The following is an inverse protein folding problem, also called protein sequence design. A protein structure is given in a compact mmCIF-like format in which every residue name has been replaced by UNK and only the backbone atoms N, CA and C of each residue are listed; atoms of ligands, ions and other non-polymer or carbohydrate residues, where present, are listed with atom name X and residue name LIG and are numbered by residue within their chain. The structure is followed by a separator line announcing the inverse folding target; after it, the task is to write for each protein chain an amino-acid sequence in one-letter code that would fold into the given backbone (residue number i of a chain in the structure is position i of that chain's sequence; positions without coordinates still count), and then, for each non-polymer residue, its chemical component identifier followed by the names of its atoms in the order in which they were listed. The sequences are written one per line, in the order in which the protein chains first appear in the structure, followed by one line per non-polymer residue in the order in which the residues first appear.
data_IF_662271063489
#
_entry.id   IF_662271063489
#
_cell.length_a   1.000
_cell.length_b   1.000
_cell.length_c   1.000
_cell.angle_alpha   90.00
_cell.angle_beta   90.00
_cell.angle_gamma   90.00
#
_symmetry.space_group_name_H-M   'P 1'
#
loop_
_entity.id
_entity.type
_entity.pdbx_description
1 polymer ?
#
# COMPACT_ATOMS: atom_id res chain seq x y z
N UNK A 1 24.36 5.71 -1.76
CA UNK A 1 23.50 4.65 -2.28
C UNK A 1 23.62 4.61 -3.35
N UNK A 2 24.01 5.64 -4.80
CA UNK A 2 24.46 5.19 -5.79
C UNK A 2 25.15 3.93 -6.08
N UNK A 3 24.18 2.80 -6.58
CA UNK A 3 24.54 1.29 -7.28
C UNK A 3 24.21 0.81 -6.14
N UNK A 4 23.15 0.67 -5.45
CA UNK A 4 22.68 -0.24 -5.07
C UNK A 4 21.59 -0.92 -5.36
N UNK A 5 21.58 -2.23 -5.41
CA UNK A 5 20.95 -3.16 -6.11
C UNK A 5 19.44 -3.66 -5.51
N UNK A 6 18.26 -3.84 -5.72
CA UNK A 6 17.45 -4.70 -5.03
C UNK A 6 16.43 -5.62 -5.52
N UNK A 7 16.41 -6.74 -5.00
CA UNK A 7 16.49 -8.39 -5.15
C UNK A 7 14.92 -8.41 -4.28
N UNK A 8 13.94 -8.61 -5.55
CA UNK A 8 12.57 -9.28 -4.77
C UNK A 8 12.58 -11.05 -4.99
N UNK A 9 11.77 -11.35 -4.37
CA UNK A 9 11.41 -12.83 -4.36
C UNK A 9 10.15 -12.77 -3.70
N UNK A 10 9.39 -14.05 -4.21
CA UNK A 10 8.19 -14.24 -3.62
C UNK A 10 8.45 -15.41 -2.83
N UNK A 11 7.90 -15.53 -1.57
CA UNK A 11 8.00 -16.96 -0.54
C UNK A 11 6.26 -17.42 -0.43
N UNK A 12 6.30 -18.77 -0.30
CA UNK A 12 4.68 -19.23 0.11
C UNK A 12 4.73 -19.10 1.84
N UNK A 13 3.70 -18.94 2.14
CA UNK A 13 3.30 -18.32 3.77
C UNK A 13 2.97 -19.52 4.33
N UNK A 14 2.67 -20.57 3.53
CA UNK A 14 2.21 -22.01 4.23
C UNK A 14 3.41 -22.90 4.80
N UNK A 15 3.80 -23.17 5.86
CA UNK A 15 4.74 -23.84 6.78
C UNK A 15 3.89 -25.54 7.23
N UNK A 16 4.84 -26.52 6.99
CA UNK A 16 4.25 -27.84 7.36
C UNK A 16 4.25 -29.03 6.29
N UNK A 17 5.45 -29.57 6.06
CA UNK A 17 6.22 -30.77 5.38
C UNK A 17 7.12 -30.91 5.78
N UNK A 18 7.05 -32.48 6.91
CA UNK A 18 7.81 -33.17 7.68
C UNK A 18 8.31 -33.96 6.31
N UNK A 19 9.51 -34.00 5.57
CA UNK A 19 9.82 -35.26 5.06
C UNK A 19 12.12 -35.17 5.09
N UNK A 20 12.33 -36.09 6.31
CA UNK A 20 13.41 -36.34 5.94
C UNK A 20 13.95 -37.54 4.70
N UNK A 21 14.32 -37.00 3.96
CA UNK A 21 15.25 -38.17 3.32
C UNK A 21 15.50 -38.03 1.91
N UNK A 22 16.91 -37.56 1.39
CA UNK A 22 17.35 -37.59 -0.18
C UNK A 22 17.27 -36.68 -0.81
N UNK A 23 18.43 -35.42 -1.62
CA UNK A 23 18.61 -34.80 -2.82
C UNK A 23 17.76 -34.79 -3.87
N UNK A 24 16.50 -34.67 -4.09
CA UNK A 24 15.98 -34.68 -5.44
C UNK A 24 15.85 -33.10 -5.81
N UNK A 25 16.96 -33.10 -6.96
CA UNK A 25 17.81 -31.39 -7.84
C UNK A 25 16.42 -31.25 -8.83
N UNK A 26 15.65 -30.66 -8.42
CA UNK A 26 14.47 -29.64 -9.10
C UNK A 26 13.55 -28.98 -8.38
N UNK A 27 13.20 -28.70 -7.17
CA UNK A 27 12.90 -27.45 -6.19
C UNK A 27 12.78 -26.16 -6.68
N UNK A 28 11.93 -25.96 -7.59
CA UNK A 28 11.25 -24.55 -8.14
C UNK A 28 12.15 -23.55 -7.38
N UNK A 29 13.28 -22.77 -8.04
CA UNK A 29 14.08 -21.03 -7.76
C UNK A 29 12.99 -20.47 -7.08
N UNK A 30 12.91 -19.65 -6.45
CA UNK A 30 12.02 -18.85 -6.22
C UNK A 30 12.02 -17.59 -7.43
N UNK A 31 11.33 -16.88 -8.28
CA UNK A 31 11.43 -16.21 -9.24
C UNK A 31 11.83 -14.56 -8.06
N UNK A 32 13.43 -14.74 -8.77
CA UNK A 32 14.19 -13.48 -8.18
C UNK A 32 13.99 -12.57 -9.52
N UNK A 33 13.30 -11.60 -9.09
CA UNK A 33 13.36 -10.01 -9.94
C UNK A 33 14.35 -9.12 -9.04
N UNK A 34 15.38 -8.90 -10.37
CA UNK A 34 16.47 -7.68 -9.86
C UNK A 34 15.92 -6.18 -10.92
N UNK A 35 16.23 -5.15 -9.50
CA UNK A 35 16.39 -3.89 -10.43
C UNK A 35 16.79 -2.76 -9.43
N UNK A 36 17.90 -1.94 -10.02
CA UNK A 36 18.17 -0.77 -9.41
C UNK A 36 17.83 0.28 -9.34
N UNK A 37 17.54 1.06 -8.42
CA UNK A 37 17.30 2.27 -8.09
C UNK A 37 17.67 3.71 -9.37
N UNK A 38 16.63 4.25 -9.63
CA UNK A 38 16.59 5.34 -10.35
C UNK A 38 17.26 6.29 -10.06
N UNK A 39 17.49 7.81 -10.83
CA UNK A 39 17.68 8.86 -9.64
C UNK A 39 16.97 9.81 -8.77
N UNK A 40 15.95 8.81 -8.67
CA UNK A 40 14.99 9.42 -7.45
C UNK A 40 14.94 8.64 -6.42
N UNK A 41 15.85 7.63 -6.03
CA UNK A 41 15.89 6.67 -5.74
C UNK A 41 14.76 5.59 -5.16
N UNK A 42 14.30 5.51 -6.56
CA UNK A 42 13.07 4.61 -6.52
C UNK A 42 13.32 3.64 -7.30
N UNK A 43 12.37 2.45 -6.81
CA UNK A 43 13.12 0.88 -7.56
C UNK A 43 11.66 0.42 -7.57
N UNK A 44 11.55 0.19 -9.03
CA UNK A 44 10.20 -0.53 -9.43
C UNK A 44 10.30 -1.99 -10.46
N UNK A 45 9.87 -3.15 -9.68
CA UNK A 45 9.82 -4.31 -9.91
C UNK A 45 8.12 -4.43 -10.83
N UNK A 46 8.03 -4.31 -12.02
CA UNK A 46 6.83 -4.21 -13.36
C UNK A 46 6.66 -5.58 -13.49
N UNK A 47 7.40 -6.51 -13.18
CA UNK A 47 7.10 -7.85 -13.87
C UNK A 47 6.59 -9.25 -13.10
N UNK A 48 6.53 -8.56 -11.98
CA UNK A 48 6.33 -9.69 -10.92
C UNK A 48 4.66 -10.29 -11.31
N UNK A 49 4.60 -12.17 -11.22
CA UNK A 49 4.00 -12.55 -11.42
C UNK A 49 4.04 -13.80 -10.67
N UNK A 50 2.77 -14.04 -10.41
CA UNK A 50 2.52 -15.41 -9.69
C UNK A 50 2.01 -17.10 -9.95
N UNK A 51 3.00 -17.79 -10.17
CA UNK A 51 2.46 -18.93 -11.10
C UNK A 51 2.55 -20.07 -10.07
N UNK A 52 1.89 -21.53 -10.16
CA UNK A 52 1.59 -22.34 -9.57
C UNK A 52 1.39 -22.78 -7.92
N UNK A 53 0.59 -21.17 -7.71
CA UNK A 53 0.42 -21.14 -6.22
C UNK A 53 -1.28 -21.72 -6.28
N UNK A 54 -1.30 -22.63 -7.03
CA UNK A 54 -3.31 -23.07 -7.12
C UNK A 54 -3.69 -23.26 -5.64
N UNK A 55 -2.68 -23.59 -4.56
CA UNK A 55 -3.80 -23.80 -3.01
C UNK A 55 -3.65 -22.49 -2.09
N UNK A 56 -2.48 -21.95 -2.35
CA UNK A 56 -2.33 -20.77 -1.78
C UNK A 56 -2.90 -19.36 -1.91
N UNK A 57 -3.83 -19.20 -0.62
CA UNK A 57 -4.24 -17.75 -0.42
C UNK A 57 -3.97 -16.76 -0.17
N UNK A 58 -2.74 -16.35 0.05
CA UNK A 58 -1.75 -15.69 0.24
C UNK A 58 -0.62 -15.73 -0.20
N UNK A 59 0.67 -14.77 -0.42
CA UNK A 59 1.60 -14.79 -0.36
C UNK A 59 2.26 -13.18 0.37
N UNK A 60 3.44 -13.39 0.27
CA UNK A 60 4.46 -11.85 0.95
C UNK A 60 5.54 -12.09 -0.03
N UNK A 61 5.82 -10.71 -0.23
CA UNK A 61 7.36 -10.37 -1.29
C UNK A 61 7.96 -9.91 -0.16
N UNK A 62 9.22 -10.69 -0.32
CA UNK A 62 10.44 -10.43 0.52
C UNK A 62 11.34 -9.42 -0.69
N UNK A 63 11.90 -8.25 -0.05
CA UNK A 63 12.77 -7.32 -0.97
C UNK A 63 14.01 -7.68 0.30
N UNK A 64 15.18 -8.08 -0.54
CA UNK A 64 16.67 -8.03 0.06
C UNK A 64 17.10 -6.81 -0.99
N UNK A 65 17.90 -6.07 0.22
CA UNK A 65 19.25 -4.53 -0.42
C UNK A 65 20.21 -5.06 -0.33
N UNK A 66 20.77 -4.96 -1.57
CA UNK A 66 22.00 -5.48 -1.71
C UNK A 66 23.26 -4.60 -1.50
N UNK A 67 24.51 -4.83 -0.72
CA UNK A 67 25.10 -3.90 -0.86
C UNK A 67 26.28 -3.84 -2.46
N UNK A 68 26.19 -2.57 -2.68
CA UNK A 68 27.19 -2.16 -4.14
C UNK A 68 28.34 -3.24 -4.03
N UNK A 69 28.92 -3.89 -5.12
CA UNK A 69 30.13 -4.50 -4.95
C UNK A 69 31.22 -3.69 -4.80
N UNK A 70 32.27 -3.93 -3.77
CA UNK A 70 33.63 -2.94 -3.38
C UNK A 70 34.49 -3.45 -4.57
N UNK A 71 35.18 -2.42 -5.22
CA UNK A 71 36.06 -2.79 -5.47
C UNK A 71 37.51 -2.41 -4.64
N UNK A 72 37.70 -3.59 -3.82
CA UNK A 72 38.66 -3.41 -2.72
C UNK A 72 39.94 -2.51 -3.22
N UNK A 73 40.33 -1.70 -2.81
CA UNK A 73 41.55 -1.23 -2.91
C UNK A 73 42.40 -1.83 -2.16
N UNK A 74 43.34 -2.37 -2.50
CA UNK A 74 45.20 -2.78 -2.90
C UNK A 74 44.73 -3.50 -1.58
N UNK A 75 45.03 -5.12 -1.55
CA UNK A 75 45.54 -6.24 -1.01
C UNK A 75 44.73 -7.40 -0.93
N UNK A 76 44.74 -8.28 -1.96
CA UNK A 76 44.13 -9.88 -2.10
C UNK A 76 42.36 -9.51 -2.52
N UNK A 77 42.35 -9.55 -3.59
CA UNK A 77 41.25 -9.56 -4.70
C UNK A 77 40.68 -10.77 -4.53
N UNK A 78 39.75 -10.78 -3.27
CA UNK A 78 38.89 -11.68 -3.82
C UNK A 78 37.23 -11.17 -3.73
N UNK A 79 36.74 -11.59 -5.01
CA UNK A 79 35.40 -11.07 -5.20
C UNK A 79 34.64 -11.63 -4.20
N UNK A 80 33.94 -10.48 -3.15
CA UNK A 80 33.22 -10.58 -2.52
C UNK A 80 31.83 -10.74 -3.27
N UNK A 81 30.58 -12.23 -2.92
CA UNK A 81 29.54 -11.90 -3.06
C UNK A 81 28.46 -11.59 -2.40
N UNK A 82 27.85 -10.48 -3.21
CA UNK A 82 27.12 -9.34 -2.84
C UNK A 82 26.27 -10.25 -1.95
N UNK A 83 26.02 -9.42 -0.78
CA UNK A 83 24.99 -10.05 0.71
C UNK A 83 24.40 -8.88 1.19
N UNK A 84 23.03 -9.77 1.30
CA UNK A 84 22.26 -8.78 1.23
C UNK A 84 22.32 -7.70 3.24
N UNK A 85 22.28 -6.53 2.85
CA UNK A 85 23.02 -5.77 4.38
C UNK A 85 21.10 -5.65 4.91
N UNK A 86 20.06 -5.46 4.30
CA UNK A 86 18.98 -5.47 4.62
C UNK A 86 17.66 -6.61 3.91
N UNK A 87 16.37 -6.69 4.55
CA UNK A 87 15.58 -8.01 4.23
C UNK A 87 14.47 -7.73 4.73
N UNK A 88 13.35 -7.08 3.75
CA UNK A 88 12.45 -6.80 4.54
C UNK A 88 11.44 -7.72 3.65
N UNK A 89 10.17 -7.68 4.50
CA UNK A 89 8.66 -8.65 3.91
C UNK A 89 6.93 -7.80 4.17
N UNK A 90 6.54 -8.14 3.08
CA UNK A 90 5.40 -7.37 2.80
C UNK A 90 4.46 -8.24 3.59
N UNK A 91 3.51 -7.20 3.87
CA UNK A 91 2.18 -7.81 4.59
C UNK A 91 1.64 -8.88 3.54
N UNK A 92 0.59 -10.00 4.08
CA UNK A 92 0.31 -10.67 2.91
C UNK A 92 -0.43 -10.11 2.01
N UNK A 93 -0.12 -10.66 0.53
CA UNK A 93 -0.85 -10.23 -0.62
C UNK A 93 -1.57 -11.50 -0.50
N UNK A 94 -3.20 -11.19 -0.79
CA UNK A 94 -4.20 -11.83 -1.17
C UNK A 94 -4.21 -12.25 -2.56
N UNK A 95 -4.37 -13.92 -3.02
CA UNK A 95 -4.31 -14.64 -4.34
C UNK A 95 -5.86 -14.34 -4.60
N UNK A 96 -6.31 -13.32 -5.36
CA UNK A 96 -7.46 -13.17 -6.19
C UNK A 96 -7.77 -14.23 -7.48
N UNK A 97 -9.20 -14.68 -7.64
CA UNK A 97 -9.05 -15.13 -9.01
C UNK A 97 -9.56 -13.82 -9.80
N UNK A 98 -9.97 -13.83 -11.14
CA UNK A 98 -10.41 -13.07 -12.12
C UNK A 98 -11.43 -12.38 -11.39
N UNK A 99 -11.82 -10.81 -11.06
CA UNK A 99 -12.97 -10.51 -10.67
C UNK A 99 -14.29 -10.93 -10.83
N UNK A 100 -14.96 -11.40 -10.13
CA UNK A 100 -16.24 -12.30 -10.43
C UNK A 100 -17.08 -11.08 -11.27
N UNK A 101 -17.55 -11.22 -12.48
CA UNK A 101 -18.78 -10.30 -12.51
C UNK A 101 -20.54 -10.26 -11.84
N UNK A 102 -20.32 -11.29 -10.91
CA UNK A 102 -21.77 -11.20 -10.29
C UNK A 102 -21.24 -10.42 -8.83
N UNK A 103 -22.26 -9.56 -8.75
CA UNK A 103 -22.28 -8.65 -7.49
C UNK A 103 -21.46 -9.09 -6.11
N UNK A 104 -20.03 -8.52 -5.70
CA UNK A 104 -19.81 -8.97 -4.66
C UNK A 104 -20.92 -8.88 -3.08
N UNK A 105 -21.34 -10.23 -3.20
CA UNK A 105 -22.05 -10.03 -1.72
C UNK A 105 -21.77 -9.74 -0.87
N UNK A 106 -22.08 -8.54 0.15
CA UNK A 106 -21.08 -8.49 1.74
C UNK A 106 -20.67 -9.30 2.21
N UNK A 107 -20.98 -10.42 1.70
CA UNK A 107 -20.21 -11.71 2.96
C UNK A 107 -18.41 -12.01 2.14
N UNK A 108 -18.25 -11.02 1.63
CA UNK A 108 -16.21 -11.53 1.21
C UNK A 108 -16.33 -10.02 1.58
N UNK A 109 -16.04 -9.53 2.87
CA UNK A 109 -15.18 -8.28 3.73
C UNK A 109 -14.08 -8.32 3.17
N UNK A 110 -12.94 -9.41 2.94
CA UNK A 110 -11.31 -9.47 2.88
C UNK A 110 -10.72 -8.86 1.02
N UNK A 111 -12.27 -8.47 0.22
CA UNK A 111 -11.87 -8.26 -1.21
C UNK A 111 -12.42 -6.23 -0.96
N UNK A 112 -13.12 -5.74 -0.12
CA UNK A 112 -13.59 -4.72 0.04
C UNK A 112 -12.54 -3.56 0.10
N UNK A 113 -12.59 -2.37 -0.35
CA UNK A 113 -11.72 -1.08 0.05
C UNK A 113 -12.41 -0.70 1.22
N UNK A 114 -11.65 -0.17 2.37
CA UNK A 114 -11.91 0.03 3.57
C UNK A 114 -11.99 1.58 3.53
N UNK A 115 -12.63 2.43 4.14
CA UNK A 115 -12.17 3.99 4.44
C UNK A 115 -11.22 3.90 5.30
N UNK A 116 -9.99 4.88 5.06
CA UNK A 116 -8.74 5.28 5.45
C UNK A 116 -7.96 4.15 4.98
N UNK A 117 -8.08 3.62 3.51
CA UNK A 117 -7.18 2.60 3.48
C UNK A 117 -6.62 3.13 2.38
N UNK A 118 -5.14 2.60 2.40
CA UNK A 118 -4.51 3.22 0.87
C UNK A 118 -5.20 2.42 -0.66
N UNK A 119 -5.12 3.11 -1.19
CA UNK A 119 -5.42 2.79 -2.71
C UNK A 119 -4.35 3.22 -3.91
N UNK A 120 -4.49 2.87 -5.52
CA UNK A 120 -3.80 3.19 -6.43
C UNK A 120 -5.13 2.88 -7.31
N UNK A 121 -5.05 4.01 -8.11
CA UNK A 121 -6.17 4.30 -9.27
C UNK A 121 -5.02 4.00 -10.35
N UNK A 122 -5.90 2.93 -11.53
CA UNK A 122 -5.44 3.28 -12.61
C UNK A 122 -6.37 2.82 -13.77
N UNK A 123 -5.93 3.96 -14.87
CA UNK A 123 -6.95 3.80 -16.26
C UNK A 123 -5.52 2.97 -17.22
N UNK A 124 -6.85 1.57 -18.04
CA UNK A 124 -6.34 0.89 -19.30
C UNK A 124 -7.35 0.59 -20.36
N UNK A 125 -6.95 1.61 -21.76
CA UNK A 125 -7.57 1.68 -22.60
C UNK A 125 -7.93 0.81 -23.04
N UNK A 126 -8.80 0.50 -23.87
CA UNK A 126 -8.74 -0.51 -24.72
C UNK A 126 -8.33 -1.91 -23.92
N UNK A 127 -8.29 -2.65 -22.69
CA UNK A 127 -7.60 -3.55 -21.93
C UNK A 127 -6.22 -3.53 -22.65
N UNK A 128 -5.62 -2.28 -23.48
CA UNK A 128 -3.84 -2.59 -24.03
C UNK A 128 -2.50 -2.39 -22.50
N UNK A 129 -1.81 -3.03 -22.25
CA UNK A 129 -0.84 -3.01 -20.94
C UNK A 129 0.10 -1.79 -21.19
N UNK A 130 0.31 -1.15 -22.29
CA UNK A 130 1.41 -0.15 -22.40
C UNK A 130 0.75 1.56 -22.54
N UNK A 131 -1.06 1.34 -22.72
CA UNK A 131 -2.14 2.39 -22.15
C UNK A 131 -1.96 2.51 -21.19
N UNK A 132 -1.39 1.85 -20.45
CA UNK A 132 -2.21 2.09 -18.59
C UNK A 132 -1.59 3.49 -18.13
N UNK A 133 -2.33 4.06 -17.28
CA UNK A 133 -1.86 5.30 -17.03
C UNK A 133 -2.32 5.12 -15.85
N UNK A 134 -1.44 5.47 -14.76
CA UNK A 134 -1.74 5.28 -12.96
C UNK A 134 -1.66 6.88 -12.40
N UNK A 135 -2.65 7.02 -11.82
CA UNK A 135 -2.65 8.42 -11.43
C UNK A 135 -1.68 8.62 -10.47
N UNK A 136 -1.12 9.48 -10.66
CA UNK A 136 -0.27 9.91 -9.45
C UNK A 136 -0.03 11.72 -8.83
N UNK A 137 0.75 11.86 -8.19
CA UNK A 137 0.82 13.52 -7.69
C UNK A 137 2.52 13.96 -7.81
N UNK A 138 2.64 14.90 -8.47
CA UNK A 138 3.58 15.41 -8.69
C UNK A 138 4.23 16.21 -7.79
N UNK A 139 5.64 15.93 -7.36
CA UNK A 139 6.36 16.29 -6.27
C UNK A 139 6.42 17.64 -6.14
N UNK A 140 6.63 18.38 -7.27
CA UNK A 140 6.96 19.83 -7.31
C UNK A 140 5.17 20.96 -7.34
N UNK A 141 4.82 20.38 -7.88
CA UNK A 141 3.76 21.00 -8.14
C UNK A 141 2.15 20.82 -6.94
N UNK A 142 2.25 19.07 -6.85
CA UNK A 142 1.45 19.03 -5.29
C UNK A 142 -0.15 18.74 -6.72
N UNK A 143 0.02 18.53 -7.91
CA UNK A 143 -1.03 18.69 -8.68
C UNK A 143 -1.09 16.66 -9.36
N UNK A 144 -2.33 16.19 -9.18
CA UNK A 144 -2.59 14.92 -9.91
C UNK A 144 -2.36 14.64 -11.09
N UNK A 145 -1.39 13.77 -11.44
CA UNK A 145 -0.99 13.17 -12.89
C UNK A 145 -1.31 12.13 -13.36
N UNK A 146 -1.51 12.05 -14.87
CA UNK A 146 -1.38 10.75 -15.63
C UNK A 146 -0.27 10.05 -15.41
N UNK A 147 0.29 8.66 -15.18
CA UNK A 147 1.89 8.66 -15.46
C UNK A 147 1.98 7.01 -16.06
N UNK A 148 2.69 6.71 -16.79
CA UNK A 148 2.83 5.77 -17.48
C UNK A 148 3.90 4.83 -16.66
N UNK A 149 4.74 5.38 -15.83
CA UNK A 149 5.62 4.32 -15.21
C UNK A 149 5.86 4.35 -13.90
N UNK A 150 4.89 5.07 -12.76
CA UNK A 150 4.91 5.33 -12.14
C UNK A 150 3.16 5.27 -11.10
N UNK A 151 3.26 5.56 -9.36
CA UNK A 151 1.86 5.62 -8.97
C UNK A 151 1.96 6.09 -7.87
N UNK A 152 0.97 6.64 -7.32
CA UNK A 152 0.49 7.31 -5.79
C UNK A 152 0.13 6.58 -4.73
N UNK A 153 0.48 6.23 -3.78
CA UNK A 153 -0.23 5.69 -2.60
C UNK A 153 -1.44 6.71 -2.20
N UNK A 154 -2.52 6.82 -2.83
CA UNK A 154 -3.49 7.93 -1.84
C UNK A 154 -4.81 7.27 -0.80
N UNK A 155 -4.50 7.57 0.25
CA UNK A 155 -5.22 7.48 1.30
C UNK A 155 -7.19 7.83 0.82
N UNK A 156 -7.78 6.94 0.81
CA UNK A 156 -9.15 7.55 0.98
C UNK A 156 -10.14 7.82 2.35
N UNK A 157 -10.10 9.02 2.16
CA UNK A 157 -11.07 9.62 3.34
C UNK A 157 -12.72 9.89 2.70
N UNK A 158 -13.30 9.21 3.96
CA UNK A 158 -14.96 9.66 3.76
C UNK A 158 -15.27 10.81 4.19
N UNK A 159 -16.03 11.70 3.39
CA UNK A 159 -16.42 13.08 3.66
C UNK A 159 -18.10 12.78 4.06
N UNK A 160 -18.70 11.91 3.21
CA UNK A 160 -20.11 11.66 3.66
C UNK A 160 -20.47 10.31 2.93
N UNK A 161 -20.85 9.48 4.66
CA UNK A 161 -21.44 7.85 3.88
C UNK A 161 -22.14 8.13 3.45
N UNK A 162 -22.59 6.88 2.70
CA UNK A 162 -23.96 6.71 1.76
C UNK A 162 -24.46 5.36 2.49
N UNK A 163 -23.98 4.55 3.29
CA UNK A 163 -24.06 3.25 3.70
C UNK A 163 -25.08 3.35 5.28
N UNK A 164 -25.19 2.29 5.99
CA UNK A 164 -26.02 2.21 7.09
C UNK A 164 -25.25 2.06 8.59
N UNK A 165 -25.31 2.88 9.48
CA UNK A 165 -25.22 2.50 11.19
C UNK A 165 -23.80 2.33 10.96
N UNK A 166 -22.67 3.43 11.30
CA UNK A 166 -21.35 3.55 12.05
C UNK A 166 -21.45 3.69 13.53
N UNK A 167 -20.81 2.37 13.98
CA UNK A 167 -20.22 2.95 15.05
C UNK A 167 -19.16 3.41 15.36
N UNK A 168 -18.73 4.43 15.98
CA UNK A 168 -17.90 5.56 16.33
C UNK A 168 -16.30 5.00 16.63
N UNK A 169 -15.54 5.52 15.48
CA UNK A 169 -14.41 4.77 15.73
C UNK A 169 -13.83 3.90 14.71
N UNK A 170 -14.81 2.52 14.29
CA UNK A 170 -14.22 1.61 12.96
C UNK A 170 -14.31 2.22 12.20
N UNK A 171 -13.32 2.15 11.38
CA UNK A 171 -13.34 1.98 9.70
C UNK A 171 -14.10 1.10 8.91
N UNK A 172 -15.20 1.16 8.27
CA UNK A 172 -16.26 0.47 7.55
C UNK A 172 -15.24 0.24 6.11
N UNK A 173 -16.56 -0.41 5.68
CA UNK A 173 -16.32 -0.60 4.12
C UNK A 173 -16.65 0.24 3.67
N UNK A 174 -15.64 1.24 2.06
CA UNK A 174 -15.71 2.09 1.42
C UNK A 174 -17.05 1.62 0.92
N UNK A 175 -18.17 2.26 0.38
CA UNK A 175 -19.72 2.25 -0.31
C UNK A 175 -19.83 2.75 -1.83
N UNK A 176 -20.23 2.69 -2.90
CA UNK A 176 -20.49 3.35 -4.08
C UNK A 176 -21.37 4.33 -3.54
N UNK A 177 -21.34 5.85 -4.06
CA UNK A 177 -22.22 7.17 -3.79
C UNK A 177 -21.60 7.63 -2.78
N UNK A 178 -20.87 6.97 -1.79
CA UNK A 178 -19.98 8.16 -0.71
C UNK A 178 -19.71 8.91 -1.54
N UNK A 179 -19.45 10.52 -0.62
CA UNK A 179 -18.38 11.47 -0.90
C UNK A 179 -17.01 11.12 0.26
N UNK A 180 -15.81 11.26 -1.19
CA UNK A 180 -14.74 11.00 -0.67
C UNK A 180 -13.24 11.84 -0.93
N UNK A 181 -12.60 12.31 -0.51
CA UNK A 181 -11.54 13.01 -0.51
C UNK A 181 -10.31 11.83 -0.95
N UNK A 182 -9.23 12.24 -1.60
CA UNK A 182 -8.44 11.56 -1.56
C UNK A 182 -7.04 12.06 -1.19
N UNK A 183 -6.25 11.64 -0.29
CA UNK A 183 -5.30 12.63 0.22
C UNK A 183 -3.90 11.80 0.08
N UNK A 184 -2.24 12.52 -0.42
CA UNK A 184 -1.60 11.31 -0.43
C UNK A 184 -0.32 12.76 0.60
N UNK A 185 -0.36 12.03 1.69
CA UNK A 185 -0.04 12.57 3.08
C UNK A 185 1.28 13.02 2.43
N UNK A 186 2.54 12.38 2.23
CA UNK A 186 3.80 12.97 1.61
C UNK A 186 4.37 13.91 0.53
N UNK A 187 2.99 13.67 -0.07
CA UNK A 187 3.32 15.25 -0.95
C UNK A 187 2.04 16.48 -0.32
N UNK A 188 1.58 16.53 0.70
CA UNK A 188 0.57 17.48 1.53
C UNK A 188 -0.62 17.78 0.07
N UNK A 189 -0.81 16.58 -0.90
CA UNK A 189 -1.92 16.32 -1.76
C UNK A 189 -3.56 16.13 -1.26
N UNK A 190 -4.08 16.94 -1.74
CA UNK A 190 -5.75 16.67 -1.13
C UNK A 190 -6.87 17.14 -2.49
N UNK A 191 -7.04 16.15 -2.74
CA UNK A 191 -8.54 16.12 -4.02
C UNK A 191 -9.50 16.91 -3.65
N UNK A 192 -10.23 17.62 -4.47
CA UNK A 192 -11.73 18.36 -4.50
C UNK A 192 -12.40 17.13 -3.93
N UNK A 193 -13.19 17.33 -2.98
CA UNK A 193 -14.53 16.28 -2.79
C UNK A 193 -15.45 15.44 -3.93
N UNK A 194 -15.58 14.31 -3.87
CA UNK A 194 -15.98 13.84 -5.33
C UNK A 194 -16.78 12.43 -4.61
N UNK A 195 -18.21 12.10 -5.63
CA UNK A 195 -18.49 10.75 -5.60
C UNK A 195 -17.99 9.66 -6.46
N UNK A 196 -17.72 8.97 -5.54
CA UNK A 196 -17.53 7.56 -6.46
C UNK A 196 -18.95 6.75 -7.15
N UNK A 197 -18.54 6.56 -8.17
CA UNK A 197 -19.35 5.85 -8.56
C UNK A 197 -18.98 4.28 -9.33
N UNK A 198 -19.85 3.34 -9.41
CA UNK A 198 -19.91 1.99 -10.04
C UNK A 198 -19.81 2.22 -11.43
N UNK A 199 -18.90 1.71 -12.19
CA UNK A 199 -18.89 1.57 -13.48
C UNK A 199 -19.03 -0.18 -14.39
N UNK A 200 -19.90 -0.38 -14.78
CA UNK A 200 -19.95 -1.64 -15.85
C UNK A 200 -20.45 -1.42 -16.74
N UNK A 201 -19.05 -2.31 -17.94
CA UNK A 201 -19.72 -2.20 -19.39
C UNK A 201 -19.15 -0.75 -19.81
N UNK A 202 -18.82 0.04 -19.51
CA UNK A 202 -18.62 1.09 -19.58
C UNK A 202 -19.49 2.10 -19.28
N UNK A 203 -20.46 1.74 -18.48
CA UNK A 203 -21.72 3.01 -17.88
C UNK A 203 -21.81 2.83 -16.66
N UNK A 204 -21.76 4.15 -16.23
CA UNK A 204 -22.51 4.06 -14.65
C UNK A 204 -23.33 3.30 -14.08
N UNK A 205 -23.39 2.54 -13.30
CA UNK A 205 -24.45 1.84 -12.53
C UNK A 205 -25.24 2.68 -11.28
N UNK A 206 -26.42 3.23 -11.51
CA UNK A 206 -27.47 3.66 -11.56
C UNK A 206 -27.48 3.46 -9.94
N UNK A 207 -27.73 3.97 -8.14
CA UNK A 207 -28.13 3.91 -7.22
C UNK A 207 -26.96 2.73 -6.61
N UNK A 208 -26.07 1.85 -7.37
CA UNK A 208 -25.01 1.28 -6.63
C UNK A 208 -25.04 1.99 -5.04
N UNK A 209 -25.29 0.74 -4.14
CA UNK A 209 -25.27 1.10 -2.58
C UNK A 209 -24.32 -0.98 -2.37
N UNK A 210 -23.66 -1.41 -3.07
CA UNK A 210 -22.71 -2.10 -2.87
C UNK A 210 -21.76 -1.59 -2.23
N UNK A 211 -20.95 -2.24 -1.17
CA UNK A 211 -19.45 -1.93 -1.28
C UNK A 211 -18.26 -2.17 -2.27
N UNK A 212 -17.53 -1.08 -2.55
CA UNK A 212 -16.74 -1.03 -3.55
C UNK A 212 -15.45 -1.96 -3.18
N UNK A 213 -14.98 -3.17 -4.32
CA UNK A 213 -14.14 -4.11 -3.73
C UNK A 213 -13.02 -4.00 -4.96
N UNK A 214 -11.66 -4.77 -4.73
CA UNK A 214 -10.50 -4.78 -5.26
C UNK A 214 -10.85 -4.88 -6.94
N UNK A 215 -10.03 -3.74 -7.52
CA UNK A 215 -9.90 -4.19 -9.28
C UNK A 215 -11.15 -3.60 -9.79
N UNK A 216 -12.19 -3.19 -9.23
CA UNK A 216 -13.24 -2.90 -9.69
C UNK A 216 -13.39 -1.36 -10.45
N UNK A 217 -14.01 -1.22 -11.83
CA UNK A 217 -13.84 -0.25 -12.50
C UNK A 217 -15.19 0.94 -11.51
N UNK A 218 -14.53 2.05 -11.64
CA UNK A 218 -15.30 2.74 -10.81
C UNK A 218 -14.85 4.37 -11.69
N UNK A 219 -16.57 5.62 -11.48
CA UNK A 219 -15.63 6.70 -11.81
C UNK A 219 -15.98 7.38 -10.83
N UNK A 220 -15.12 9.22 -11.22
CA UNK A 220 -15.20 9.81 -9.94
C UNK A 220 -15.33 10.85 -10.17
N UNK A 221 -16.98 11.25 -9.65
CA UNK A 221 -17.79 12.53 -10.36
C UNK A 221 -17.39 13.86 -9.18
N UNK A 222 -16.92 15.37 -9.54
CA UNK A 222 -16.50 16.07 -8.72
C UNK A 222 -17.95 16.50 -8.27
N UNK A 223 -17.67 16.73 -6.41
CA UNK A 223 -18.92 17.29 -5.70
C UNK A 223 -19.27 18.64 -6.88
N UNK A 224 -21.16 18.71 -7.22
CA UNK A 224 -21.20 19.99 -7.74
C UNK A 224 -20.93 20.97 -6.67
N UNK A 225 -20.65 22.04 -7.09
CA UNK A 225 -20.56 23.61 -6.26
C UNK A 225 -21.52 24.11 -6.37
N UNK A 226 -22.31 24.05 -7.94
CA UNK A 226 -24.02 24.70 -8.17
C UNK A 226 -24.44 23.98 -8.09
N UNK A 227 -26.05 23.99 -7.99
CA UNK A 227 -27.24 23.15 -8.30
C UNK A 227 -27.92 23.60 -10.03
N UNK A 228 -27.54 22.62 -10.49
CA UNK A 228 -27.77 22.34 -11.67
C UNK A 228 -26.82 21.97 -12.70
N UNK A 229 -25.66 22.54 -12.35
CA UNK A 229 -24.35 22.40 -13.18
C UNK A 229 -23.84 21.09 -13.56
N UNK A 230 -23.82 20.60 -14.94
CA UNK A 230 -23.20 19.37 -15.72
C UNK A 230 -22.68 18.77 -15.03
N UNK A 231 -22.98 17.23 -14.72
CA UNK A 231 -21.76 15.97 -13.79
C UNK A 231 -20.52 16.02 -14.78
N UNK A 232 -19.41 16.31 -13.89
CA UNK A 232 -17.93 16.19 -14.49
C UNK A 232 -17.41 14.94 -13.55
N UNK A 233 -16.77 14.13 -14.73
CA UNK A 233 -16.08 13.11 -14.06
C UNK A 233 -14.24 13.29 -13.91
N UNK A 234 -13.79 12.86 -13.48
CA UNK A 234 -12.57 12.54 -13.75
C UNK A 234 -11.77 11.45 -14.58
N UNK A 235 -10.87 12.38 -15.63
CA UNK A 235 -10.67 11.78 -16.77
C UNK A 235 -8.93 11.59 -16.81
N UNK A 236 -8.74 9.98 -17.16
CA UNK A 236 -7.48 9.94 -17.23
C UNK A 236 -6.44 10.61 -18.45
N UNK A 237 -6.31 11.71 -18.81
CA UNK A 237 -5.83 12.92 -19.90
C UNK A 237 -5.08 11.69 -20.75
N UNK A 238 -5.39 11.52 -21.97
CA UNK A 238 -5.13 10.71 -23.04
C UNK A 238 -4.56 11.74 -23.86
N UNK A 239 -2.97 12.35 -23.88
CA UNK A 239 -2.66 13.20 -24.56
C UNK A 239 -3.13 12.83 -26.35
N UNK A 240 -3.69 14.41 -26.48
CA UNK A 240 -4.38 14.83 -27.89
C UNK A 240 -3.75 13.71 -28.44
N UNK A 241 -4.32 13.11 -29.31
CA UNK A 241 -4.26 12.99 -30.97
C UNK A 241 -4.54 14.17 -31.55
N UNK A 242 -3.70 15.29 -31.44
CA UNK A 242 -4.26 16.29 -32.73
C UNK A 242 -4.61 15.71 -33.68
N UNK A 243 -6.02 16.05 -34.13
CA UNK A 243 -6.56 15.66 -35.72
C UNK A 243 -5.47 16.60 -36.68
N UNK A 244 -5.02 15.86 -37.58
CA UNK A 244 -3.70 16.57 -38.52
C UNK A 244 -4.78 18.23 -38.96
N UNK A 245 -3.91 18.78 -38.69
CA UNK A 245 -4.86 20.01 -39.38
C UNK A 245 -5.24 19.89 -41.00
N UNK A 246 -6.02 20.40 -41.48
CA UNK A 246 -6.50 19.55 -42.97
C UNK A 246 -5.48 20.78 -43.71
N UNK A 247 -4.77 21.49 -43.21
CA UNK A 247 -3.84 22.42 -44.47
C UNK A 247 -2.31 22.87 -44.35
N UNK A 248 -1.86 21.23 -43.63
CA UNK A 248 -0.26 21.01 -43.83
C UNK A 248 -0.07 19.94 -43.87
N UNK A 249 1.29 19.47 -44.79
CA UNK A 249 1.98 18.24 -45.01
C UNK A 249 2.48 17.02 -43.77
N UNK A 250 1.77 17.91 -42.76
CA UNK A 250 2.52 17.51 -41.61
C UNK A 250 2.14 16.31 -40.83
N UNK A 251 2.35 15.18 -41.18
CA UNK A 251 1.57 13.53 -39.95
C UNK A 251 1.57 14.05 -39.03
N UNK A 252 0.31 13.60 -37.62
CA UNK A 252 -0.09 13.68 -36.73
C UNK A 252 1.32 13.67 -35.49
N UNK A 253 1.57 14.16 -35.23
CA UNK A 253 2.59 14.69 -34.36
C UNK A 253 2.03 13.91 -33.17
N UNK A 254 2.36 12.90 -32.65
CA UNK A 254 2.29 13.16 -30.99
C UNK A 254 2.82 14.15 -29.89
N UNK A 255 2.46 15.00 -30.18
CA UNK A 255 2.79 16.09 -28.60
C UNK A 255 2.81 15.63 -27.65
N UNK A 256 3.99 15.55 -26.80
CA UNK A 256 4.31 15.20 -25.48
C UNK A 256 4.60 13.87 -25.29
N UNK A 257 5.94 12.96 -25.59
CA UNK A 257 5.96 11.27 -24.70
C UNK A 257 6.37 11.49 -23.30
N UNK A 258 6.33 12.62 -22.82
CA UNK A 258 6.82 12.90 -21.58
C UNK A 258 6.04 13.06 -20.83
N UNK A 259 5.46 13.84 -21.32
CA UNK A 259 4.00 14.39 -20.58
C UNK A 259 3.52 13.61 -19.23
N UNK A 260 3.55 14.43 -18.00
CA UNK A 260 2.59 13.85 -16.94
C UNK A 260 1.47 14.97 -17.05
N UNK A 261 0.19 14.64 -17.85
CA UNK A 261 -0.52 15.50 -17.61
C UNK A 261 -1.72 15.34 -16.48
N UNK A 262 -2.20 16.91 -15.81
CA UNK A 262 -2.80 17.05 -14.75
C UNK A 262 -4.10 16.10 -15.47
N UNK A 263 -4.42 15.71 -14.74
CA UNK A 263 -6.06 15.30 -14.35
C UNK A 263 -6.83 16.26 -14.31
N UNK A 264 -8.05 16.54 -14.93
CA UNK A 264 -8.65 17.28 -15.02
C UNK A 264 -10.65 16.43 -14.92
N UNK A 265 -11.53 17.32 -14.54
CA UNK A 265 -12.56 17.07 -14.12
C UNK A 265 -13.49 17.59 -15.71
N UNK A 266 -14.46 16.44 -16.59
CA UNK A 266 -14.72 16.85 -17.93
C UNK A 266 -15.90 16.42 -17.69
N UNK A 267 -16.64 17.14 -18.44
CA UNK A 267 -18.33 16.40 -18.79
C UNK A 267 -18.47 15.79 -19.87
N UNK A 268 -19.10 14.51 -19.93
CA UNK A 268 -19.34 13.45 -20.46
C UNK A 268 -20.24 13.84 -21.76
N UNK A 269 -19.36 13.85 -23.08
CA UNK A 269 -20.15 13.91 -24.19
C UNK A 269 -20.89 12.50 -24.38
N UNK A 270 -22.24 12.12 -24.11
CA UNK A 270 -22.90 11.41 -24.71
C UNK A 270 -23.21 11.32 -26.07
N UNK A 271 -23.18 12.48 -27.09
CA UNK A 271 -23.90 12.51 -28.00
C UNK A 271 -22.67 11.82 -29.08
N UNK A 272 -21.08 11.94 -28.82
CA UNK A 272 -19.65 11.61 -29.13
C UNK A 272 -20.00 10.07 -28.92
N UNK A 273 -20.17 9.56 -27.85
CA UNK A 273 -20.13 8.34 -27.66
C UNK A 273 -21.53 7.26 -28.23
N UNK A 274 -22.67 8.00 -28.49
CA UNK A 274 -23.57 7.03 -29.14
C UNK A 274 -23.46 6.99 -30.79
N UNK A 275 -22.81 8.12 -31.83
CA UNK A 275 -21.87 7.67 -32.97
C UNK A 275 -20.91 6.39 -32.69
N UNK A 276 -20.18 6.78 -32.17
CA UNK A 276 -19.19 5.48 -32.53
C UNK A 276 -19.63 4.38 -32.27
N UNK A 277 -20.30 3.58 -31.86
CA UNK A 277 -21.36 2.22 -31.67
C UNK A 277 -22.79 2.11 -32.53
N UNK A 278 -23.05 2.12 -33.78
CA UNK A 278 -24.25 1.98 -34.21
C UNK A 278 -25.17 1.25 -33.85
N UNK A 279 -25.57 1.05 -33.46
CA UNK A 279 -26.47 0.73 -32.27
C UNK A 279 -27.35 1.20 -31.41
N UNK A 280 -28.74 1.44 -31.24
CA UNK A 280 -29.71 2.17 -30.80
C UNK A 280 -29.64 1.81 -29.56
N UNK A 281 -29.37 2.45 -28.09
CA UNK A 281 -28.97 2.11 -26.91
C UNK A 281 -30.80 1.68 -26.40
N UNK A 282 -31.06 0.82 -25.57
CA UNK A 282 -32.65 -0.14 -24.88
C UNK A 282 -32.89 1.36 -24.14
N UNK A 283 -34.13 1.81 -23.99
CA UNK A 283 -34.81 3.08 -23.45
C UNK A 283 -34.56 2.99 -21.76
N UNK A 284 -33.12 2.11 -21.12
CA UNK A 284 -33.11 1.81 -19.86
C UNK A 284 -31.88 2.15 -19.44
N UNK A 285 -30.90 2.90 -20.35
CA UNK A 285 -29.37 2.63 -20.43
C UNK A 285 -28.78 4.01 -19.66
N UNK A 286 -28.54 3.74 -18.53
CA UNK A 286 -27.63 4.73 -17.60
C UNK A 286 -26.54 5.41 -18.35
N UNK A 287 -25.71 6.31 -17.92
CA UNK A 287 -24.77 7.28 -18.31
C UNK A 287 -23.59 6.43 -19.30
N UNK A 288 -23.44 6.73 -20.18
CA UNK A 288 -22.58 5.53 -21.03
C UNK A 288 -21.22 6.33 -20.72
N UNK A 289 -19.87 6.03 -20.57
CA UNK A 289 -18.63 6.28 -20.45
C UNK A 289 -17.74 6.05 -21.28
N UNK A 290 -16.36 6.93 -21.60
CA UNK A 290 -15.66 6.79 -22.63
C UNK A 290 -14.76 5.87 -21.58
N UNK A 291 -14.01 5.01 -22.04
CA UNK A 291 -12.87 3.80 -21.06
C UNK A 291 -11.85 5.37 -20.70
N UNK A 292 -11.94 6.60 -21.06
CA UNK A 292 -10.87 7.44 -20.50
C UNK A 292 -11.13 7.87 -18.84
N UNK A 293 -12.81 7.96 -18.92
CA UNK A 293 -13.29 8.64 -17.34
C UNK A 293 -13.07 6.68 -16.34
N UNK A 294 -12.90 6.00 -17.29
CA UNK A 294 -13.11 4.24 -16.35
C UNK A 294 -11.68 3.99 -15.17
N UNK A 295 -11.68 4.43 -13.54
CA UNK A 295 -10.73 3.96 -13.12
C UNK A 295 -10.70 2.58 -12.59
N UNK A 296 -9.94 2.22 -12.15
CA UNK A 296 -9.91 0.83 -11.40
C UNK A 296 -9.20 1.07 -10.30
N UNK A 297 -9.72 0.32 -8.92
CA UNK A 297 -9.16 0.92 -8.13
C UNK A 297 -8.52 -0.59 -7.25
N UNK A 298 -7.85 -0.49 -6.88
CA UNK A 298 -6.75 -1.25 -6.03
C UNK A 298 -6.36 -1.01 -4.45
N UNK A 299 -6.70 -1.50 -3.88
CA UNK A 299 -6.27 -1.67 -1.98
C UNK A 299 -4.63 -1.62 -2.21
N UNK A 300 -3.90 -1.13 -1.91
CA UNK A 300 -2.55 -1.49 -1.64
C UNK A 300 -2.04 -1.34 0.13
N UNK A 301 -1.31 -1.71 0.52
CA UNK A 301 -0.46 -1.41 1.23
C UNK A 301 1.01 -0.94 1.82
N UNK A 302 1.42 0.06 2.22
CA UNK A 302 2.83 0.82 2.44
C UNK A 302 3.47 0.73 3.86
N UNK A 303 4.84 0.75 4.00
CA UNK A 303 6.00 0.07 4.91
C UNK A 303 6.77 1.62 4.80
N UNK A 304 6.99 1.90 6.05
CA UNK A 304 8.23 2.67 6.45
C UNK A 304 9.35 2.00 7.49
N UNK A 305 10.19 2.18 6.77
CA UNK A 305 11.24 1.45 7.69
C UNK A 305 12.36 2.98 8.06
N UNK A 306 12.72 2.95 9.25
CA UNK A 306 13.66 3.86 9.88
C UNK A 306 14.70 3.68 10.35
N UNK A 307 16.15 4.06 10.03
CA UNK A 307 16.90 3.40 11.27
C UNK A 307 18.38 4.42 11.61
N UNK A 308 19.11 4.31 12.32
CA UNK A 308 20.11 4.86 12.25
C UNK A 308 21.32 3.59 12.57
N UNK A 309 22.39 3.88 11.80
CA UNK A 309 23.27 2.91 12.05
C UNK A 309 24.62 3.56 12.92
N UNK A 310 25.28 3.11 13.86
CA UNK A 310 26.42 3.97 14.98
C UNK A 310 27.30 3.99 13.67
N UNK A 311 27.82 5.51 14.13
CA UNK A 311 29.09 6.14 13.75
C UNK A 311 30.47 4.97 13.09
N UNK A 312 30.67 3.80 14.26
CA UNK A 312 31.51 3.34 13.59
C UNK A 312 31.43 1.98 13.01
N UNK A 313 29.71 2.10 12.84
CA UNK A 313 29.44 0.48 11.64
C UNK A 313 29.30 1.09 10.19
N UNK A 314 29.78 0.91 9.20
CA UNK A 314 29.87 0.91 7.90
C UNK A 314 28.39 0.03 7.62
N UNK A 315 27.55 0.66 6.98
CA UNK A 315 26.63 -0.22 6.26
C UNK A 315 27.07 -1.42 5.54
N UNK A 316 28.26 -1.35 4.70
CA UNK A 316 28.27 -2.55 4.14
C UNK A 316 28.95 -4.09 4.50
N UNK A 317 29.18 -3.71 5.99
CA UNK A 317 29.98 -4.58 7.35
C UNK A 317 29.11 -4.82 8.03
N UNK A 318 27.62 -4.65 8.28
CA UNK A 318 26.32 -4.94 8.98
C UNK A 318 25.17 -5.34 8.29
N UNK A 319 24.61 -6.20 9.02
CA UNK A 319 23.56 -6.53 8.28
C UNK A 319 22.21 -5.94 9.56
N UNK A 320 21.37 -5.24 8.80
CA UNK A 320 20.34 -4.81 9.97
C UNK A 320 19.14 -5.57 9.86
N UNK A 321 18.76 -6.43 9.35
CA UNK A 321 17.90 -7.83 9.67
C UNK A 321 18.18 -8.40 10.61
N UNK A 322 17.03 -8.79 11.69
CA UNK A 322 15.78 -8.54 11.24
C UNK A 322 15.67 -6.93 11.68
N UNK A 323 14.57 -6.64 11.00
CA UNK A 323 14.02 -5.23 11.24
C UNK A 323 12.97 -4.77 12.38
N UNK A 324 13.08 -4.86 13.38
CA UNK A 324 11.37 -4.99 14.04
C UNK A 324 10.16 -4.06 13.52
N UNK A 325 9.16 -4.39 13.33
CA UNK A 325 8.20 -3.73 12.96
C UNK A 325 6.99 -3.76 13.95
N UNK A 326 6.87 -2.59 14.52
CA UNK A 326 5.65 -2.48 15.88
C UNK A 326 4.04 -2.34 14.55
N UNK A 327 3.47 -3.36 14.98
CA UNK A 327 2.50 -3.40 14.15
C UNK A 327 0.85 -2.85 14.70
N UNK A 328 1.03 -2.48 15.97
CA UNK A 328 0.07 -2.25 17.23
C UNK A 328 0.51 -2.06 18.30
N UNK A 329 0.01 -0.78 18.74
CA UNK A 329 0.59 -0.06 19.70
C UNK A 329 -0.39 0.69 20.56
N UNK A 330 -0.86 0.77 22.05
CA UNK A 330 -1.82 0.85 22.76
C UNK A 330 -1.40 1.31 23.96
N UNK A 331 -2.06 2.85 24.80
CA UNK A 331 -1.71 3.08 26.57
C UNK A 331 -3.16 3.06 26.93
N UNK A 332 -2.79 2.06 28.23
CA UNK A 332 -3.87 1.83 29.24
C UNK A 332 -3.56 3.15 30.16
N UNK A 333 -5.15 3.61 30.75
CA UNK A 333 -5.37 4.67 31.60
C UNK A 333 -4.13 4.42 32.63
N UNK A 334 -3.83 3.37 32.86
CA UNK A 334 -2.97 2.96 34.01
C UNK A 334 -1.22 2.93 33.64
N UNK A 335 -1.03 3.56 32.25
CA UNK A 335 0.34 4.04 31.96
C UNK A 335 0.96 2.53 31.85
N UNK A 336 -0.02 1.66 31.38
CA UNK A 336 0.74 0.34 30.52
C UNK A 336 0.40 0.50 29.05
N UNK A 337 1.78 0.65 28.42
CA UNK A 337 2.06 0.44 26.90
C UNK A 337 2.34 -0.76 26.65
N UNK A 338 1.25 -1.26 25.59
CA UNK A 338 1.17 -2.27 25.24
C UNK A 338 1.50 -2.25 23.57
N UNK A 339 2.50 -3.01 22.90
CA UNK A 339 3.14 -3.04 22.01
C UNK A 339 3.07 -4.98 21.17
N UNK A 340 2.59 -4.57 20.17
CA UNK A 340 3.11 -5.33 18.94
C UNK A 340 3.52 -5.53 18.11
N UNK A 341 4.79 -5.99 18.35
CA UNK A 341 6.05 -6.50 17.57
C UNK A 341 6.39 -7.23 16.61
N UNK A 342 6.71 -7.12 15.38
CA UNK A 342 7.26 -8.59 14.70
C UNK A 342 8.31 -8.27 14.68
N UNK A 343 9.23 -9.75 14.18
CA UNK A 343 10.72 -10.10 14.19
C UNK A 343 11.55 -9.33 15.01
N UNK A 344 11.06 -9.51 16.56
CA UNK A 344 11.51 -9.12 17.67
C UNK A 344 12.46 -10.13 18.29
N UNK A 345 13.82 -9.83 18.33
CA UNK A 345 14.74 -10.81 19.19
C UNK A 345 14.97 -10.18 20.53
N UNK A 346 14.07 -10.79 21.47
CA UNK A 346 14.69 -10.63 22.68
C UNK A 346 15.97 -10.42 23.57
N UNK A 347 16.29 -11.49 23.07
CA UNK A 347 17.83 -11.75 23.64
C UNK A 347 19.01 -10.65 22.59
N UNK A 348 18.41 -9.88 21.69
CA UNK A 348 19.47 -8.90 21.19
C UNK A 348 18.63 -7.49 21.00
N UNK A 349 17.52 -7.32 21.24
CA UNK A 349 17.01 -6.07 21.26
C UNK A 349 16.19 -5.79 22.29
N UNK A 350 16.38 -4.33 22.89
CA UNK A 350 15.66 -3.85 23.40
C UNK A 350 14.98 -2.56 23.46
N UNK A 351 13.81 -2.47 23.65
CA UNK A 351 12.55 -1.32 23.53
C UNK A 351 13.00 0.27 24.90
N UNK A 352 13.18 1.31 23.96
CA UNK A 352 13.76 2.89 24.55
C UNK A 352 12.22 3.63 24.63
N UNK A 353 12.16 4.39 25.30
CA UNK A 353 11.44 5.39 25.66
C UNK A 353 12.44 6.84 25.80
N UNK A 354 12.64 7.63 24.80
CA UNK A 354 13.44 8.75 24.83
C UNK A 354 15.21 8.57 25.25
N UNK A 355 14.98 7.41 24.33
CA UNK A 355 16.58 6.75 24.52
C UNK A 355 17.22 5.89 26.08
N UNK A 356 15.49 5.95 26.62
CA UNK A 356 16.15 5.09 28.13
C UNK A 356 15.42 3.90 28.16
N UNK A 357 16.33 2.85 28.54
CA UNK A 357 15.38 1.64 27.97
C UNK A 357 14.31 1.16 28.66
N UNK A 358 13.42 0.31 28.39
CA UNK A 358 12.25 0.25 29.47
C UNK A 358 12.30 -0.73 29.84
N UNK A 359 11.06 -1.78 30.75
CA UNK A 359 11.29 -2.96 31.47
C UNK A 359 10.11 -3.70 30.47
N UNK A 360 10.05 -4.74 29.55
CA UNK A 360 10.09 -5.57 29.05
C UNK A 360 9.04 -6.67 29.77
N UNK A 361 7.88 -6.89 29.53
CA UNK A 361 7.34 -8.02 30.13
C UNK A 361 6.47 -9.06 28.70
N UNK A 362 6.94 -9.87 27.97
CA UNK A 362 6.59 -10.69 27.30
C UNK A 362 4.69 -11.31 27.24
N UNK A 363 3.98 -10.58 27.21
CA UNK A 363 2.67 -11.08 27.40
C UNK A 363 2.25 -12.43 26.36
N UNK A 364 2.36 -12.34 25.11
CA UNK A 364 2.37 -13.32 24.14
C UNK A 364 3.20 -13.83 23.42
N UNK A 365 3.84 -15.05 22.72
CA UNK A 365 4.59 -15.10 21.99
C UNK A 365 3.46 -15.12 20.68
N UNK A 366 4.00 -14.42 19.25
CA UNK A 366 3.18 -14.53 17.79
C UNK A 366 3.66 -16.00 17.39
N UNK A 367 3.62 -17.35 18.33
CA UNK A 367 3.58 -18.59 17.40
C UNK A 367 3.77 -18.90 16.10
N UNK A 368 4.43 -18.87 15.24
CA UNK A 368 4.25 -19.48 14.04
C UNK A 368 3.87 -21.07 14.31
N UNK A 369 2.08 -21.66 14.04
CA UNK A 369 2.32 -23.35 14.62
C UNK A 369 3.20 -24.06 14.04
N UNK A 370 3.95 -25.11 15.26
CA UNK A 370 4.76 -25.68 15.80
C UNK A 370 4.81 -25.82 16.61
N UNK A 371 3.33 -26.71 17.55
CA UNK A 371 3.35 -27.05 19.01
C UNK A 371 1.87 -27.30 18.71
N UNK A 372 1.32 -28.75 18.89
CA UNK A 372 -0.35 -28.41 19.03
C UNK A 372 -0.52 -27.84 20.69
N UNK A 373 -1.79 -27.49 20.51
CA UNK A 373 -2.20 -26.83 21.86
C UNK A 373 -4.08 -27.35 21.45
N UNK A 374 -4.06 -27.80 22.79
CA UNK A 374 -5.29 -28.50 23.40
C UNK A 374 -6.38 -27.09 23.41
N UNK A 375 -7.76 -27.21 22.85
CA UNK A 375 -8.74 -26.46 22.82
C UNK A 375 -9.71 -26.42 23.83
N UNK A 376 -9.80 -25.97 24.68
CA UNK A 376 -11.10 -24.63 25.66
C UNK A 376 -10.84 -23.87 25.56
N UNK A 377 -12.37 -23.19 25.55
CA UNK A 377 -12.74 -21.53 25.61
C UNK A 377 -13.20 -20.79 24.50
N UNK A 378 -14.89 -20.80 23.76
CA UNK A 378 -15.44 -19.94 23.00
C UNK A 378 -14.91 -18.69 23.12
N UNK A 379 -14.73 -18.09 22.06
CA UNK A 379 -14.73 -16.23 21.70
C UNK A 379 -15.11 -16.46 20.45
N UNK A 380 -15.79 -15.35 19.99
CA UNK A 380 -16.28 -14.70 18.58
C UNK A 380 -15.03 -14.50 18.28
N UNK A 381 -14.51 -14.91 16.69
CA UNK A 381 -13.73 -14.81 16.35
C UNK A 381 -14.22 -13.40 15.01
N UNK A 382 -13.87 -12.47 14.94
CA UNK A 382 -13.69 -11.67 13.55
C UNK A 382 -12.60 -12.41 12.57
N UNK A 383 -13.47 -11.95 11.40
CA UNK A 383 -12.98 -12.75 10.56
C UNK A 383 -11.21 -11.33 10.06
N UNK A 384 -10.45 -11.52 10.92
CA UNK A 384 -9.10 -11.02 11.01
C UNK A 384 -8.27 -11.48 9.54
N UNK A 385 -7.36 -11.29 8.36
CA UNK A 385 -6.93 -11.67 7.51
C UNK A 385 -5.27 -11.82 9.19
N UNK A 386 -4.95 -13.47 8.58
CA UNK A 386 -4.08 -13.73 9.57
C UNK A 386 -2.60 -12.92 9.70
N UNK A 387 -2.85 -12.27 10.74
CA UNK A 387 -1.78 -11.31 11.09
C UNK A 387 -0.22 -11.69 10.93
N UNK A 388 1.20 -10.82 10.66
CA UNK A 388 2.06 -11.18 10.50
C UNK A 388 1.95 -12.14 12.08
N UNK A 389 2.98 -12.78 13.08
CA UNK A 389 3.93 -13.50 14.23
C UNK A 389 4.27 -11.98 14.59
N UNK A 390 3.61 -11.79 15.76
CA UNK A 390 4.18 -10.54 16.43
C UNK A 390 3.89 -11.12 18.05
N UNK A 391 4.90 -10.75 18.33
CA UNK A 391 5.37 -11.03 20.09
C UNK A 391 4.56 -9.55 20.65
N UNK A 392 3.89 -9.86 21.82
CA UNK A 392 3.09 -9.02 22.51
C UNK A 392 3.71 -8.50 23.56
N UNK A 393 4.28 -7.02 24.12
CA UNK A 393 4.51 -6.77 24.88
C UNK A 393 4.01 -5.51 25.40
N UNK A 394 4.16 -6.25 27.18
CA UNK A 394 3.48 -4.65 28.21
C UNK A 394 4.79 -4.10 28.90
N UNK A 395 4.86 -2.75 28.89
CA UNK A 395 5.60 -1.85 29.90
C UNK A 395 4.92 -1.09 30.47
N UNK A 396 5.62 -0.94 31.68
CA UNK A 396 5.29 0.00 32.81
C UNK A 396 5.61 1.56 32.32
N UNK A 397 5.16 2.58 32.11
CA UNK A 397 5.61 3.75 31.83
C UNK A 397 6.18 4.13 33.07
N UNK A 398 7.61 5.07 32.95
CA UNK A 398 7.77 5.55 34.61
C UNK A 398 7.19 6.59 34.75
N UNK A 399 6.88 6.45 36.47
CA UNK A 399 5.99 7.82 36.88
C UNK A 399 6.46 9.23 36.40
N UNK A 400 6.05 9.97 35.76
CA UNK A 400 6.77 11.76 35.22
C UNK A 400 5.50 12.00 33.82
N UNK A 401 6.02 13.25 33.40
CA UNK A 401 5.42 13.57 32.32
C UNK A 401 6.48 13.44 30.71
N UNK A 402 6.97 12.33 31.59
CA UNK A 402 8.24 11.81 29.93
C UNK A 402 7.79 11.46 29.12
N UNK A 403 7.57 12.88 27.87
CA UNK A 403 7.41 12.41 26.81
C UNK A 403 8.41 12.11 26.06
N UNK A 404 8.34 11.61 24.68
CA UNK A 404 9.55 10.97 23.75
C UNK A 404 9.30 10.03 22.78
N UNK A 405 9.58 9.93 21.67
CA UNK A 405 10.02 8.76 20.81
C UNK A 405 10.63 7.35 21.69
N UNK A 406 9.42 6.24 21.00
CA UNK A 406 9.73 5.04 20.89
C UNK A 406 10.59 4.36 19.92
N UNK A 407 11.50 3.80 20.57
CA UNK A 407 12.56 3.06 19.69
C UNK A 407 12.91 1.71 20.17
N UNK A 408 13.90 0.99 19.16
CA UNK A 408 14.45 -0.41 19.26
C UNK A 408 15.45 -0.33 18.70
N UNK A 409 16.38 -0.37 19.90
CA UNK A 409 18.19 -0.81 19.66
C UNK A 409 18.39 -2.55 19.77
N UNK A 410 19.33 -2.59 18.83
CA UNK A 410 19.77 -3.85 18.86
C UNK A 410 21.48 -3.66 19.78
N UNK A 411 21.61 -4.54 20.03
CA UNK A 411 22.83 -4.89 20.51
C UNK A 411 24.17 -4.28 20.08
N UNK A 412 24.39 -4.72 19.19
CA UNK A 412 25.49 -4.01 18.06
C UNK A 412 25.03 -2.20 17.99
N UNK A 413 24.13 -1.62 18.43
CA UNK A 413 23.67 -0.31 18.69
C UNK A 413 23.31 0.22 17.49
N UNK A 414 22.47 -0.37 16.47
CA UNK A 414 21.35 0.02 15.20
C UNK A 414 20.35 0.05 16.05
N UNK A 415 19.84 1.84 15.91
CA UNK A 415 18.63 2.14 16.19
C UNK A 415 17.08 1.81 15.22
N UNK A 416 16.59 1.27 15.59
CA UNK A 416 15.58 1.30 14.68
C UNK A 416 14.23 2.14 15.51
N UNK A 417 14.01 3.26 14.45
CA UNK A 417 13.14 4.59 14.88
C UNK A 417 11.29 3.83 14.31
N UNK A 418 10.19 4.01 15.45
CA UNK A 418 9.14 3.38 15.39
C UNK A 418 8.16 4.97 15.42
N UNK A 419 7.05 4.74 14.42
CA UNK A 419 5.95 5.68 13.96
C UNK A 419 5.47 6.33 15.68
N UNK A 420 5.73 5.72 17.00
CA UNK A 420 5.58 6.04 18.25
C UNK A 420 5.44 6.81 19.36
N UNK A 421 4.96 7.97 19.49
CA UNK A 421 5.53 8.85 20.61
C UNK A 421 4.66 8.83 21.56
N UNK A 422 4.98 8.76 23.07
CA UNK A 422 4.44 9.32 24.10
C UNK A 422 4.56 10.67 24.01
N UNK A 423 2.99 11.01 24.34
CA UNK A 423 3.55 12.69 23.89
C UNK A 423 2.58 12.88 26.05
N UNK A 424 2.87 13.94 26.69
CA UNK A 424 2.54 14.22 28.23
C UNK A 424 1.47 15.61 27.36
N UNK A 425 -0.13 15.59 27.84
CA UNK A 425 -0.82 16.36 27.39
C UNK A 425 -1.15 17.65 29.27
N UNK A 426 -0.21 18.70 28.96
CA UNK A 426 -0.39 19.76 29.64
C UNK A 426 -1.67 20.36 29.38
N UNK A 427 -2.40 21.11 30.83
CA UNK A 427 -2.05 20.88 32.14
C UNK A 427 -2.50 19.30 32.60
N UNK A 428 -3.23 18.45 31.80
CA UNK A 428 -3.66 17.51 32.79
C UNK A 428 -2.68 16.10 33.02
N UNK A 429 -1.89 16.18 33.09
CA UNK A 429 -0.07 15.51 32.99
C UNK A 429 -0.79 14.10 32.56
N UNK A 430 -2.00 14.03 31.66
CA UNK A 430 -2.11 12.42 31.39
C UNK A 430 -1.48 12.25 30.01
N UNK A 431 -1.06 11.24 29.82
CA UNK A 431 -0.01 10.47 28.60
C UNK A 431 -0.96 10.35 27.50
N UNK A 432 -0.60 10.37 26.27
CA UNK A 432 -1.36 9.75 24.62
C UNK A 432 -0.64 9.12 24.22
N UNK A 433 -0.71 8.18 23.19
CA UNK A 433 0.51 8.13 22.07
C UNK A 433 0.11 8.05 21.02
N UNK A 434 0.90 8.98 20.57
CA UNK A 434 0.48 9.81 18.91
C UNK A 434 1.63 8.58 18.37
N UNK A 435 0.86 8.51 16.25
CA UNK A 435 1.42 8.45 15.84
C UNK A 435 2.46 9.66 15.18
N UNK A 436 3.77 9.42 15.03
CA UNK A 436 4.85 10.31 14.18
C UNK A 436 4.61 10.43 13.07
N UNK A 437 5.24 11.13 11.93
CA UNK A 437 5.64 10.64 10.59
C UNK A 437 7.20 10.53 10.31
N UNK A 438 7.29 9.01 10.15
CA UNK A 438 8.56 8.69 9.84
C UNK A 438 9.02 9.60 8.57
N UNK A 439 8.70 10.34 8.10
CA UNK A 439 9.40 10.81 7.09
C UNK A 439 10.50 11.95 7.50
N UNK A 440 11.45 11.61 8.06
CA UNK A 440 12.80 12.14 7.91
C UNK A 440 12.91 13.25 7.28
#
# INVERSE_FOLDING_TARGET
LQGASSQISSRRADGGGNDSTRPSTSAHAPLECQTSFNERNVALFKSLHVTGMQKAKSFRLRLDLMTPPSIGGREHGMWQAPTAYASLESDAVAIISKPSKKTAKARNQSSCIREGSLISLFNRINSQTFRTKYLNVEHNTNRWIAQSHNWSPLEVVVVAAKGAARQPGVAGPLYYGSEIVLVESRRNFRSPPMIIHKVERGRLVENACSPVSQMQKIALQAKPTTPGAAPRYLKADVGHYSPASSDSSTPARFDDPDGSPELTFESVDSARLSRARAREPPVDCGVELDDAFCWTIVGISGFTYAYTMPPEHSPRDSCISPIPRVMDASLGTDRTLSLSISQFDSSRMQILLNGRPLETKLCATGKTAAGKAVATGSAVASAASKSEPADRFTMQLPGGTESGALCIRRDDGVLYHTKWAVQCKAPSAMLELVECNLDI
#
